data_IF_909075196274
#
_entry.id   IF_909075196274
#
_cell.length_a   1.000
_cell.length_b   1.000
_cell.length_c   1.000
_cell.angle_alpha   90.00
_cell.angle_beta   90.00
_cell.angle_gamma   90.00
#
_symmetry.space_group_name_H-M   'P 1'
#
loop_
_entity.id
_entity.type
_entity.pdbx_description
1 polymer ?
2 non-polymer ?
3 non-polymer ?
4 non-polymer ?
5 water ?
#
# COMPACT_ATOMS: atom_id res chain seq x y z
N UNK A 2 34.84 6.05 -5.87
CA UNK A 2 35.62 5.05 -6.60
C UNK A 2 35.73 5.43 -8.07
N UNK A 3 34.59 5.52 -8.77
CA UNK A 3 34.57 5.89 -10.18
C UNK A 3 35.20 7.25 -10.37
N UNK A 4 35.96 7.41 -11.46
CA UNK A 4 36.60 8.68 -11.79
C UNK A 4 35.49 9.63 -12.28
N UNK A 5 35.74 10.95 -12.24
CA UNK A 5 34.79 11.94 -12.73
C UNK A 5 34.45 11.63 -14.19
N UNK A 6 33.17 11.53 -14.49
CA UNK A 6 32.70 11.20 -15.83
C UNK A 6 31.22 10.91 -15.90
N UNK A 7 30.78 10.34 -17.03
CA UNK A 7 29.37 10.01 -17.31
C UNK A 7 29.24 8.53 -17.63
N UNK A 8 28.23 7.88 -17.04
CA UNK A 8 28.02 6.44 -17.22
C UNK A 8 26.53 6.18 -17.29
N UNK A 9 26.14 4.99 -17.79
CA UNK A 9 24.75 4.52 -17.61
C UNK A 9 24.84 3.49 -16.47
N UNK A 10 23.78 3.32 -15.71
CA UNK A 10 23.76 2.37 -14.62
C UNK A 10 22.37 1.71 -14.52
N UNK A 11 22.27 0.40 -14.78
CA UNK A 11 20.97 -0.28 -14.62
C UNK A 11 20.59 -0.36 -13.15
N UNK A 12 19.30 -0.41 -12.89
CA UNK A 12 18.84 -0.52 -11.51
C UNK A 12 17.53 -1.26 -11.45
N UNK A 13 17.20 -1.71 -10.25
CA UNK A 13 15.90 -2.34 -9.99
C UNK A 13 15.37 -1.69 -8.72
N UNK A 14 14.08 -1.30 -8.73
CA UNK A 14 13.40 -0.80 -7.53
C UNK A 14 12.85 -2.07 -6.86
N UNK A 15 13.38 -2.40 -5.68
CA UNK A 15 12.97 -3.56 -4.88
C UNK A 15 12.07 -3.15 -3.73
N UNK A 16 11.32 -4.10 -3.18
CA UNK A 16 10.46 -3.80 -2.04
C UNK A 16 11.31 -3.42 -0.81
N UNK A 17 10.70 -2.72 0.15
CA UNK A 17 11.40 -2.29 1.37
C UNK A 17 11.85 -3.47 2.24
N UNK A 18 10.99 -4.50 2.39
CA UNK A 18 11.21 -5.62 3.32
C UNK A 18 11.58 -6.98 2.73
N UNK A 19 11.62 -7.06 1.39
CA UNK A 19 12.05 -8.28 0.69
C UNK A 19 12.74 -7.92 -0.63
N UNK A 20 13.35 -8.92 -1.29
CA UNK A 20 14.08 -8.71 -2.53
C UNK A 20 13.26 -8.85 -3.82
N UNK A 21 11.92 -8.94 -3.71
CA UNK A 21 11.11 -8.97 -4.94
C UNK A 21 11.01 -7.53 -5.50
N UNK A 22 10.59 -7.39 -6.76
CA UNK A 22 10.47 -6.09 -7.41
C UNK A 22 9.34 -5.29 -6.80
N UNK A 23 9.55 -3.99 -6.66
CA UNK A 23 8.54 -3.06 -6.17
C UNK A 23 7.63 -2.70 -7.36
N UNK A 24 6.37 -2.29 -7.08
CA UNK A 24 5.49 -1.77 -8.13
C UNK A 24 6.10 -0.46 -8.71
N UNK A 25 7.06 0.18 -7.98
CA UNK A 25 7.75 1.38 -8.45
C UNK A 25 8.61 1.13 -9.69
N UNK A 26 9.01 -0.15 -9.92
CA UNK A 26 9.83 -0.47 -11.10
C UNK A 26 9.15 -0.03 -12.43
N UNK A 27 7.81 -0.02 -12.49
CA UNK A 27 7.05 0.40 -13.69
C UNK A 27 7.11 1.92 -13.96
N UNK A 28 7.51 2.72 -12.93
CA UNK A 28 7.47 4.17 -12.97
C UNK A 28 8.75 4.89 -13.32
N UNK A 29 9.87 4.14 -13.45
CA UNK A 29 11.18 4.71 -13.75
C UNK A 29 11.71 4.07 -15.01
N UNK A 30 12.36 4.85 -15.86
CA UNK A 30 12.95 4.28 -17.07
C UNK A 30 14.38 3.80 -16.80
N UNK A 31 14.71 2.61 -17.32
CA UNK A 31 16.03 1.98 -17.16
C UNK A 31 16.85 2.11 -18.47
N UNK A 32 18.19 2.29 -18.42
CA UNK A 32 19.04 2.51 -17.24
C UNK A 32 19.02 3.97 -16.79
N UNK A 33 19.57 4.24 -15.60
CA UNK A 33 19.71 5.60 -15.09
C UNK A 33 21.02 6.18 -15.66
N UNK A 34 21.15 7.49 -15.60
CA UNK A 34 22.41 8.15 -15.95
C UNK A 34 23.15 8.31 -14.62
N UNK A 35 24.48 8.17 -14.64
CA UNK A 35 25.29 8.38 -13.46
C UNK A 35 26.39 9.41 -13.82
N UNK A 36 26.41 10.54 -13.10
CA UNK A 36 27.44 11.55 -13.32
C UNK A 36 28.27 11.66 -12.05
N UNK A 37 29.59 11.53 -12.21
CA UNK A 37 30.53 11.65 -11.10
C UNK A 37 31.28 12.97 -11.30
N UNK A 38 31.15 13.91 -10.35
CA UNK A 38 31.78 15.24 -10.45
C UNK A 38 32.31 15.63 -9.06
N UNK A 39 33.60 16.01 -8.99
CA UNK A 39 34.28 16.36 -7.75
C UNK A 39 34.06 15.26 -6.69
N UNK A 40 34.10 14.01 -7.16
CA UNK A 40 33.92 12.82 -6.33
C UNK A 40 32.49 12.51 -5.89
N UNK A 41 31.49 13.31 -6.31
CA UNK A 41 30.08 13.10 -5.93
C UNK A 41 29.31 12.34 -7.00
N UNK A 42 28.68 11.23 -6.58
CA UNK A 42 27.96 10.35 -7.49
C UNK A 42 26.53 10.81 -7.55
N UNK A 43 26.10 11.24 -8.74
CA UNK A 43 24.74 11.72 -8.97
C UNK A 43 24.02 10.80 -9.92
N UNK A 44 22.88 10.26 -9.49
CA UNK A 44 22.10 9.38 -10.35
C UNK A 44 20.90 10.16 -10.84
N UNK A 45 20.60 10.07 -12.15
CA UNK A 45 19.43 10.73 -12.72
C UNK A 45 18.59 9.71 -13.47
N UNK A 46 17.28 9.80 -13.32
CA UNK A 46 16.36 8.88 -14.01
C UNK A 46 15.05 9.55 -14.32
N UNK A 47 14.39 9.06 -15.37
CA UNK A 47 13.10 9.59 -15.77
C UNK A 47 11.99 8.92 -14.97
N UNK A 48 11.08 9.73 -14.42
CA UNK A 48 9.86 9.28 -13.75
C UNK A 48 8.84 9.37 -14.92
N UNK A 49 8.25 8.22 -15.33
CA UNK A 49 7.40 8.20 -16.52
C UNK A 49 5.92 8.54 -16.33
N UNK A 50 5.53 8.87 -15.10
CA UNK A 50 4.17 9.25 -14.78
C UNK A 50 4.27 10.33 -13.72
N UNK A 51 4.55 11.54 -14.22
CA UNK A 51 4.77 12.72 -13.40
C UNK A 51 3.62 12.99 -12.44
N UNK A 52 2.35 12.84 -12.88
CA UNK A 52 1.17 13.12 -12.05
C UNK A 52 0.94 12.10 -10.93
N UNK A 53 1.28 10.82 -11.15
CA UNK A 53 1.06 9.76 -10.15
C UNK A 53 2.10 9.85 -9.03
N UNK A 54 3.37 10.05 -9.38
CA UNK A 54 4.48 10.11 -8.43
C UNK A 54 4.62 11.56 -7.96
N UNK A 55 3.98 11.90 -6.82
CA UNK A 55 3.93 13.28 -6.34
C UNK A 55 5.17 13.74 -5.58
N UNK A 56 5.87 12.80 -4.92
CA UNK A 56 7.08 13.14 -4.16
C UNK A 56 7.96 11.92 -4.10
N UNK A 57 9.27 12.14 -4.07
CA UNK A 57 10.23 11.06 -3.99
C UNK A 57 11.40 11.53 -3.15
N UNK A 58 11.77 10.69 -2.17
CA UNK A 58 12.88 10.98 -1.26
C UNK A 58 13.85 9.80 -1.23
N UNK A 59 15.15 10.07 -1.09
CA UNK A 59 16.15 8.99 -1.02
C UNK A 59 17.06 9.25 0.16
N UNK A 60 17.66 8.19 0.69
CA UNK A 60 18.54 8.31 1.86
C UNK A 60 19.85 9.04 1.51
N UNK A 61 20.17 10.05 2.32
CA UNK A 61 21.43 10.81 2.19
C UNK A 61 21.81 11.27 3.59
N UNK A 62 23.03 10.91 4.02
CA UNK A 62 23.56 11.23 5.35
C UNK A 62 22.61 10.78 6.49
N UNK A 63 22.12 9.55 6.37
CA UNK A 63 21.27 8.87 7.34
C UNK A 63 19.81 9.25 7.40
N UNK A 64 19.32 10.10 6.47
CA UNK A 64 17.92 10.54 6.45
C UNK A 64 17.34 10.65 5.05
N UNK A 65 15.99 10.64 4.92
CA UNK A 65 15.32 10.72 3.60
C UNK A 65 15.22 12.15 3.17
N UNK A 66 15.84 12.49 2.02
CA UNK A 66 15.83 13.85 1.49
C UNK A 66 15.18 13.88 0.10
N UNK A 67 14.43 14.96 -0.17
CA UNK A 67 13.79 15.10 -1.47
C UNK A 67 14.79 15.01 -2.61
N UNK A 68 14.43 14.29 -3.67
CA UNK A 68 15.27 14.23 -4.88
C UNK A 68 15.19 15.62 -5.59
N UNK A 69 16.17 15.91 -6.45
CA UNK A 69 16.16 17.16 -7.20
C UNK A 69 15.43 16.96 -8.52
N UNK A 70 14.48 17.82 -8.86
CA UNK A 70 13.84 17.71 -10.19
C UNK A 70 14.76 18.49 -11.16
N UNK A 71 15.28 17.82 -12.20
CA UNK A 71 16.22 18.45 -13.13
C UNK A 71 15.64 18.84 -14.48
N UNK A 72 14.48 18.27 -14.81
CA UNK A 72 13.70 18.57 -16.01
C UNK A 72 12.26 18.11 -15.78
N UNK A 73 11.29 18.84 -16.33
CA UNK A 73 9.88 18.44 -16.21
C UNK A 73 9.22 18.68 -17.52
N UNK A 74 8.44 17.69 -17.99
CA UNK A 74 7.71 17.84 -19.26
C UNK A 74 6.24 17.54 -18.97
N UNK A 75 5.47 18.58 -18.61
CA UNK A 75 4.05 18.42 -18.25
C UNK A 75 3.24 17.90 -19.39
N UNK A 76 3.56 18.35 -20.63
CA UNK A 76 2.84 17.92 -21.84
C UNK A 76 2.92 16.40 -21.99
N UNK A 77 4.10 15.81 -21.71
CA UNK A 77 4.34 14.36 -21.85
C UNK A 77 4.13 13.59 -20.54
N UNK A 78 3.83 14.31 -19.43
CA UNK A 78 3.59 13.69 -18.13
C UNK A 78 4.85 12.93 -17.60
N UNK A 79 6.03 13.55 -17.81
CA UNK A 79 7.28 12.96 -17.32
C UNK A 79 8.14 14.00 -16.66
N UNK A 80 9.11 13.54 -15.88
CA UNK A 80 10.11 14.42 -15.29
C UNK A 80 11.41 13.64 -15.07
N UNK A 81 12.52 14.34 -14.91
CA UNK A 81 13.80 13.69 -14.64
C UNK A 81 14.19 14.13 -13.25
N UNK A 82 14.52 13.17 -12.39
CA UNK A 82 14.93 13.45 -11.02
C UNK A 82 16.38 13.07 -10.87
N UNK A 83 17.06 13.69 -9.91
CA UNK A 83 18.46 13.41 -9.65
C UNK A 83 18.70 13.35 -8.15
N UNK A 84 19.57 12.43 -7.73
CA UNK A 84 19.92 12.30 -6.33
C UNK A 84 21.32 11.81 -6.13
N UNK A 85 21.91 12.23 -5.02
CA UNK A 85 23.26 11.82 -4.64
C UNK A 85 23.24 10.44 -4.03
N UNK A 86 24.19 9.57 -4.42
CA UNK A 86 24.29 8.21 -3.85
C UNK A 86 25.66 8.08 -3.20
N UNK A 87 25.69 7.77 -1.90
CA UNK A 87 26.96 7.66 -1.16
C UNK A 87 27.70 6.38 -1.48
N UNK A 88 26.96 5.26 -1.59
CA UNK A 88 27.54 3.94 -1.87
C UNK A 88 26.66 3.20 -2.86
N UNK A 89 27.14 3.04 -4.09
CA UNK A 89 26.38 2.35 -5.15
C UNK A 89 26.25 0.83 -4.94
N UNK A 90 27.12 0.27 -4.07
CA UNK A 90 27.19 -1.16 -3.80
C UNK A 90 26.24 -1.66 -2.70
N UNK A 91 25.38 -0.78 -2.18
CA UNK A 91 24.41 -1.13 -1.16
C UNK A 91 23.01 -0.67 -1.61
N UNK A 92 21.92 -1.37 -1.22
CA UNK A 92 20.56 -0.89 -1.58
C UNK A 92 20.33 0.51 -1.02
N UNK A 93 19.62 1.34 -1.76
CA UNK A 93 19.36 2.72 -1.34
C UNK A 93 17.91 2.88 -0.91
N UNK A 94 17.68 3.19 0.36
CA UNK A 94 16.32 3.34 0.86
C UNK A 94 15.65 4.59 0.32
N UNK A 95 14.41 4.44 -0.16
CA UNK A 95 13.62 5.52 -0.72
C UNK A 95 12.18 5.54 -0.21
N UNK A 96 11.51 6.68 -0.39
CA UNK A 96 10.13 6.89 0.02
C UNK A 96 9.41 7.57 -1.12
N UNK A 97 8.21 7.11 -1.41
CA UNK A 97 7.41 7.73 -2.45
C UNK A 97 6.05 8.15 -1.92
N UNK A 98 5.53 9.31 -2.40
CA UNK A 98 4.15 9.72 -2.19
C UNK A 98 3.51 9.63 -3.55
N UNK A 99 2.34 9.01 -3.63
CA UNK A 99 1.65 8.86 -4.91
C UNK A 99 0.18 9.18 -4.82
N UNK A 100 -0.42 9.45 -5.96
CA UNK A 100 -1.84 9.70 -6.08
C UNK A 100 -2.33 8.75 -7.13
N UNK A 101 -3.33 7.96 -6.79
CA UNK A 101 -3.82 6.97 -7.75
C UNK A 101 -5.30 7.18 -8.06
N UNK A 102 -5.76 7.12 -9.34
CA UNK A 102 -7.21 7.23 -9.57
C UNK A 102 -7.87 6.00 -8.96
N UNK A 103 -8.98 6.22 -8.26
CA UNK A 103 -9.60 5.12 -7.52
C UNK A 103 -11.11 5.21 -7.62
N UNK A 104 -11.68 4.68 -8.73
CA UNK A 104 -13.13 4.65 -9.01
C UNK A 104 -13.84 6.01 -8.82
N UNK A 105 -13.29 7.04 -9.46
CA UNK A 105 -13.83 8.39 -9.38
C UNK A 105 -13.20 9.26 -8.30
N UNK A 106 -12.45 8.63 -7.35
CA UNK A 106 -11.75 9.33 -6.27
C UNK A 106 -10.24 9.32 -6.51
N UNK A 107 -9.48 10.04 -5.68
CA UNK A 107 -8.02 10.02 -5.80
C UNK A 107 -7.47 9.48 -4.50
N UNK A 108 -6.81 8.32 -4.57
CA UNK A 108 -6.21 7.76 -3.38
C UNK A 108 -4.81 8.35 -3.18
N UNK A 109 -4.54 8.87 -1.99
CA UNK A 109 -3.22 9.39 -1.67
C UNK A 109 -2.52 8.33 -0.83
N UNK A 110 -1.43 7.82 -1.36
CA UNK A 110 -0.68 6.77 -0.71
C UNK A 110 0.77 7.11 -0.53
N UNK A 111 1.45 6.26 0.25
CA UNK A 111 2.89 6.41 0.45
C UNK A 111 3.50 5.04 0.63
N UNK A 112 4.75 4.88 0.21
CA UNK A 112 5.40 3.59 0.40
C UNK A 112 6.89 3.77 0.41
N UNK A 113 7.58 2.81 1.01
CA UNK A 113 9.03 2.78 0.99
C UNK A 113 9.46 1.68 0.03
N UNK A 114 10.63 1.86 -0.55
CA UNK A 114 11.23 0.86 -1.45
C UNK A 114 12.72 1.06 -1.43
N UNK A 115 13.45 0.29 -2.21
CA UNK A 115 14.89 0.42 -2.25
C UNK A 115 15.40 0.39 -3.68
N UNK A 116 16.35 1.25 -4.03
CA UNK A 116 16.96 1.10 -5.34
C UNK A 116 18.15 0.18 -5.19
N UNK A 117 18.33 -0.77 -6.11
CA UNK A 117 19.51 -1.65 -6.14
C UNK A 117 20.15 -1.45 -7.52
N UNK A 118 21.41 -0.98 -7.53
CA UNK A 118 22.13 -0.63 -8.76
C UNK A 118 23.03 -1.78 -9.23
N UNK A 119 23.17 -1.94 -10.55
CA UNK A 119 24.07 -2.91 -11.17
C UNK A 119 25.39 -2.13 -11.44
N UNK A 120 26.32 -2.70 -12.22
CA UNK A 120 27.60 -2.05 -12.52
C UNK A 120 27.45 -0.93 -13.56
N UNK A 121 28.11 0.19 -13.32
CA UNK A 121 28.07 1.35 -14.23
C UNK A 121 28.95 1.08 -15.47
N UNK A 122 28.55 1.62 -16.64
CA UNK A 122 29.24 1.46 -17.91
C UNK A 122 29.35 2.82 -18.63
N UNK B 6 -30.14 -5.55 14.85
CA UNK B 6 -29.14 -5.32 15.90
C UNK B 6 -29.71 -4.66 17.13
N UNK B 7 -29.00 -4.80 18.27
CA UNK B 7 -29.40 -4.21 19.57
C UNK B 7 -28.24 -3.52 20.31
N UNK B 8 -27.08 -4.20 20.42
CA UNK B 8 -25.87 -3.73 21.10
C UNK B 8 -24.88 -3.15 20.07
N UNK B 9 -24.18 -2.05 20.41
CA UNK B 9 -23.16 -1.49 19.52
C UNK B 9 -21.79 -1.77 20.12
N UNK B 10 -20.84 -2.16 19.26
CA UNK B 10 -19.50 -2.55 19.68
C UNK B 10 -18.42 -1.88 18.80
N UNK B 11 -17.60 -0.96 19.34
CA UNK B 11 -16.53 -0.37 18.50
C UNK B 11 -15.44 -1.41 18.21
N UNK B 12 -14.73 -1.26 17.09
CA UNK B 12 -13.67 -2.21 16.74
C UNK B 12 -12.57 -1.51 15.98
N UNK B 13 -11.43 -2.18 15.88
CA UNK B 13 -10.31 -1.72 15.07
C UNK B 13 -9.85 -2.92 14.24
N UNK B 14 -9.59 -2.69 12.95
CA UNK B 14 -9.02 -3.74 12.11
C UNK B 14 -7.50 -3.53 12.24
N UNK B 15 -6.82 -4.52 12.82
CA UNK B 15 -5.37 -4.51 13.03
C UNK B 15 -4.65 -5.40 12.01
N UNK B 16 -3.35 -5.18 11.82
CA UNK B 16 -2.59 -6.02 10.90
C UNK B 16 -2.54 -7.47 11.39
N UNK B 17 -2.27 -8.44 10.50
CA UNK B 17 -2.19 -9.85 10.86
C UNK B 17 -1.05 -10.16 11.84
N UNK B 18 0.15 -9.57 11.61
CA UNK B 18 1.37 -9.88 12.37
C UNK B 18 1.90 -8.84 13.35
N UNK B 19 1.21 -7.70 13.47
CA UNK B 19 1.55 -6.66 14.44
C UNK B 19 0.29 -5.91 14.90
N UNK B 20 0.44 -5.06 15.92
CA UNK B 20 -0.69 -4.32 16.49
C UNK B 20 -0.98 -2.95 15.87
N UNK B 21 -0.34 -2.62 14.73
CA UNK B 21 -0.66 -1.36 14.06
C UNK B 21 -2.00 -1.54 13.30
N UNK B 22 -2.64 -0.43 12.94
CA UNK B 22 -3.90 -0.47 12.19
C UNK B 22 -3.69 -1.02 10.80
N UNK B 23 -4.65 -1.81 10.34
CA UNK B 23 -4.67 -2.36 8.99
C UNK B 23 -5.25 -1.29 8.06
N UNK B 24 -4.93 -1.39 6.75
CA UNK B 24 -5.55 -0.49 5.77
C UNK B 24 -7.07 -0.80 5.71
N UNK B 25 -7.50 -1.98 6.23
CA UNK B 25 -8.92 -2.37 6.26
C UNK B 25 -9.78 -1.46 7.15
N UNK B 26 -9.14 -0.73 8.11
CA UNK B 26 -9.84 0.20 9.02
C UNK B 26 -10.66 1.25 8.27
N UNK B 27 -10.20 1.64 7.07
CA UNK B 27 -10.87 2.64 6.22
C UNK B 27 -12.12 2.11 5.54
N UNK B 28 -12.27 0.77 5.46
CA UNK B 28 -13.33 0.09 4.71
C UNK B 28 -14.57 -0.33 5.46
N UNK B 29 -14.56 -0.22 6.80
CA UNK B 29 -15.67 -0.62 7.64
C UNK B 29 -16.14 0.57 8.47
N UNK B 30 -17.46 0.70 8.63
CA UNK B 30 -17.98 1.78 9.46
C UNK B 30 -18.05 1.34 10.89
N UNK B 31 -17.71 2.28 11.78
CA UNK B 31 -17.73 2.07 13.22
C UNK B 31 -18.95 2.76 13.87
N UNK B 32 -19.56 2.19 14.92
CA UNK B 32 -19.28 0.88 15.54
C UNK B 32 -20.01 -0.23 14.78
N UNK B 33 -19.73 -1.49 15.13
CA UNK B 33 -20.46 -2.62 14.58
C UNK B 33 -21.71 -2.85 15.44
N UNK B 34 -22.64 -3.68 14.93
CA UNK B 34 -23.87 -4.10 15.63
C UNK B 34 -23.59 -5.47 16.24
N UNK B 35 -24.12 -5.73 17.43
CA UNK B 35 -23.92 -7.00 18.11
C UNK B 35 -25.26 -7.52 18.61
N UNK B 36 -25.57 -8.77 18.26
CA UNK B 36 -26.81 -9.41 18.68
C UNK B 36 -26.65 -10.92 18.89
N UNK B 37 -27.64 -11.54 19.56
CA UNK B 37 -27.66 -12.99 19.72
C UNK B 37 -28.72 -13.58 18.80
N UNK B 38 -28.36 -14.58 18.01
CA UNK B 38 -29.28 -15.27 17.10
C UNK B 38 -29.08 -16.76 17.28
N UNK B 39 -30.15 -17.48 17.77
CA UNK B 39 -30.11 -18.92 18.05
C UNK B 39 -28.94 -19.25 19.02
N UNK B 40 -28.78 -18.41 20.03
CA UNK B 40 -27.74 -18.53 21.06
C UNK B 40 -26.33 -18.12 20.65
N UNK B 41 -26.13 -17.71 19.40
CA UNK B 41 -24.78 -17.36 18.92
C UNK B 41 -24.59 -15.84 18.83
N UNK B 42 -23.38 -15.35 19.05
CA UNK B 42 -23.03 -13.93 18.96
C UNK B 42 -22.80 -13.55 17.49
N UNK B 43 -23.59 -12.61 16.98
CA UNK B 43 -23.51 -12.18 15.59
C UNK B 43 -23.10 -10.72 15.51
N UNK B 44 -22.03 -10.46 14.76
CA UNK B 44 -21.56 -9.10 14.57
C UNK B 44 -21.93 -8.67 13.16
N UNK B 45 -22.47 -7.45 13.01
CA UNK B 45 -22.77 -6.92 11.68
C UNK B 45 -22.08 -5.57 11.51
N UNK B 46 -21.60 -5.31 10.30
CA UNK B 46 -20.97 -4.03 10.01
C UNK B 46 -21.13 -3.68 8.56
N UNK B 47 -21.06 -2.38 8.28
CA UNK B 47 -21.16 -1.90 6.92
C UNK B 47 -19.77 -1.87 6.28
N UNK B 48 -19.67 -2.41 5.07
CA UNK B 48 -18.47 -2.36 4.22
C UNK B 48 -18.75 -1.10 3.38
N UNK B 49 -17.90 -0.07 3.47
CA UNK B 49 -18.18 1.20 2.79
C UNK B 49 -17.70 1.36 1.36
N UNK B 50 -17.09 0.30 0.82
CA UNK B 50 -16.62 0.27 -0.56
C UNK B 50 -16.87 -1.13 -1.07
N UNK B 51 -18.14 -1.33 -1.40
CA UNK B 51 -18.65 -2.61 -1.87
C UNK B 51 -17.87 -3.18 -3.07
N UNK B 52 -17.51 -2.33 -4.06
CA UNK B 52 -16.81 -2.79 -5.26
C UNK B 52 -15.36 -3.23 -5.04
N UNK B 53 -14.66 -2.56 -4.10
CA UNK B 53 -13.25 -2.87 -3.84
C UNK B 53 -13.09 -4.16 -3.03
N UNK B 54 -13.93 -4.35 -2.00
CA UNK B 54 -13.89 -5.49 -1.10
C UNK B 54 -14.73 -6.60 -1.72
N UNK B 55 -14.09 -7.51 -2.48
CA UNK B 55 -14.83 -8.53 -3.22
C UNK B 55 -15.25 -9.76 -2.41
N UNK B 56 -14.50 -10.07 -1.34
CA UNK B 56 -14.81 -11.22 -0.49
C UNK B 56 -14.24 -10.97 0.89
N UNK B 57 -14.91 -11.49 1.90
CA UNK B 57 -14.48 -11.33 3.27
C UNK B 57 -14.83 -12.59 4.02
N UNK B 58 -13.83 -13.14 4.72
CA UNK B 58 -13.99 -14.38 5.49
C UNK B 58 -13.48 -14.15 6.90
N UNK B 59 -14.13 -14.78 7.89
CA UNK B 59 -13.69 -14.66 9.30
C UNK B 59 -13.58 -16.04 9.90
N UNK B 60 -12.73 -16.17 10.92
CA UNK B 60 -12.52 -17.47 11.56
C UNK B 60 -13.74 -17.98 12.32
N UNK B 61 -14.17 -19.23 12.02
CA UNK B 61 -15.28 -19.92 12.69
C UNK B 61 -15.01 -21.39 12.69
N UNK B 62 -14.96 -22.00 13.91
CA UNK B 62 -14.70 -23.42 14.12
C UNK B 62 -13.41 -23.89 13.42
N UNK B 63 -12.35 -23.10 13.52
CA UNK B 63 -11.03 -23.40 12.97
C UNK B 63 -10.82 -23.17 11.48
N UNK B 64 -11.78 -22.56 10.78
CA UNK B 64 -11.58 -22.28 9.34
C UNK B 64 -12.10 -20.89 9.01
N UNK B 65 -11.62 -20.28 7.90
CA UNK B 65 -12.10 -19.00 7.46
C UNK B 65 -13.35 -19.21 6.64
N UNK B 66 -14.48 -18.65 7.10
CA UNK B 66 -15.75 -18.84 6.42
C UNK B 66 -16.29 -17.51 5.89
N UNK B 67 -16.91 -17.55 4.70
CA UNK B 67 -17.46 -16.35 4.10
C UNK B 67 -18.46 -15.70 5.05
N UNK B 68 -18.38 -14.37 5.18
CA UNK B 68 -19.37 -13.62 5.98
C UNK B 68 -20.73 -13.69 5.23
N UNK B 69 -21.84 -13.44 5.95
CA UNK B 69 -23.15 -13.40 5.31
C UNK B 69 -23.41 -11.98 4.82
N UNK B 70 -23.81 -11.82 3.56
CA UNK B 70 -24.19 -10.49 3.08
C UNK B 70 -25.67 -10.33 3.46
N UNK B 71 -25.97 -9.38 4.36
CA UNK B 71 -27.33 -9.11 4.85
C UNK B 71 -28.08 -8.23 3.84
N UNK B 72 -27.43 -7.15 3.44
CA UNK B 72 -27.98 -6.11 2.58
C UNK B 72 -26.89 -5.63 1.62
N UNK B 73 -27.26 -5.26 0.40
CA UNK B 73 -26.28 -4.69 -0.55
C UNK B 73 -26.93 -3.48 -1.18
N UNK B 74 -26.18 -2.37 -1.25
CA UNK B 74 -26.71 -1.15 -1.84
C UNK B 74 -25.72 -0.69 -2.90
N UNK B 75 -25.92 -1.14 -4.15
CA UNK B 75 -25.02 -0.80 -5.25
C UNK B 75 -25.04 0.69 -5.55
N UNK B 76 -26.21 1.36 -5.37
CA UNK B 76 -26.33 2.80 -5.61
C UNK B 76 -25.35 3.56 -4.70
N UNK B 77 -25.23 3.14 -3.44
CA UNK B 77 -24.38 3.81 -2.45
C UNK B 77 -22.98 3.16 -2.36
N UNK B 78 -22.75 2.06 -3.10
CA UNK B 78 -21.47 1.31 -3.07
C UNK B 78 -21.16 0.77 -1.66
N UNK B 79 -22.19 0.24 -0.97
CA UNK B 79 -22.00 -0.31 0.37
C UNK B 79 -22.74 -1.62 0.50
N UNK B 80 -22.40 -2.38 1.54
CA UNK B 80 -23.13 -3.59 1.87
C UNK B 80 -23.00 -3.83 3.36
N UNK B 81 -23.93 -4.60 3.94
CA UNK B 81 -23.85 -4.94 5.36
C UNK B 81 -23.54 -6.41 5.40
N UNK B 82 -22.53 -6.77 6.18
CA UNK B 82 -22.10 -8.15 6.34
C UNK B 82 -22.32 -8.55 7.76
N UNK B 83 -22.54 -9.84 7.99
CA UNK B 83 -22.73 -10.37 9.34
C UNK B 83 -21.94 -11.66 9.50
N UNK B 84 -21.36 -11.85 10.70
CA UNK B 84 -20.59 -13.05 10.98
C UNK B 84 -20.70 -13.45 12.43
N UNK B 85 -20.59 -14.76 12.66
CA UNK B 85 -20.61 -15.32 14.00
C UNK B 85 -19.25 -15.16 14.65
N UNK B 86 -19.22 -14.74 15.92
CA UNK B 86 -17.95 -14.58 16.66
C UNK B 86 -18.02 -15.50 17.88
N UNK B 87 -17.06 -16.42 18.01
CA UNK B 87 -17.01 -17.36 19.13
C UNK B 87 -16.56 -16.70 20.42
N UNK B 88 -15.54 -15.83 20.33
CA UNK B 88 -14.97 -15.11 21.47
C UNK B 88 -14.71 -13.66 21.09
N UNK B 89 -15.52 -12.73 21.62
CA UNK B 89 -15.37 -11.29 21.34
C UNK B 89 -14.13 -10.67 22.00
N UNK B 90 -13.58 -11.33 23.00
CA UNK B 90 -12.48 -10.85 23.83
C UNK B 90 -11.09 -11.17 23.29
N UNK B 91 -11.02 -11.78 22.11
CA UNK B 91 -9.74 -12.11 21.48
C UNK B 91 -9.73 -11.56 20.06
N UNK B 92 -8.56 -11.23 19.48
CA UNK B 92 -8.55 -10.78 18.08
C UNK B 92 -9.13 -11.84 17.16
N UNK B 93 -9.91 -11.43 16.16
CA UNK B 93 -10.55 -12.37 15.24
C UNK B 93 -9.85 -12.36 13.90
N UNK B 94 -9.28 -13.51 13.50
CA UNK B 94 -8.56 -13.58 12.24
C UNK B 94 -9.52 -13.51 11.05
N UNK B 95 -9.17 -12.68 10.08
CA UNK B 95 -9.97 -12.49 8.88
C UNK B 95 -9.10 -12.52 7.62
N UNK B 96 -9.73 -12.75 6.46
CA UNK B 96 -9.07 -12.84 5.17
C UNK B 96 -9.91 -12.07 4.20
N UNK B 97 -9.32 -11.12 3.45
CA UNK B 97 -10.06 -10.31 2.49
C UNK B 97 -9.51 -10.51 1.07
N UNK B 98 -10.42 -10.46 0.06
CA UNK B 98 -10.03 -10.40 -1.34
C UNK B 98 -10.46 -9.03 -1.83
N UNK B 99 -9.59 -8.37 -2.57
CA UNK B 99 -9.90 -7.04 -3.05
C UNK B 99 -9.45 -6.81 -4.50
N UNK B 100 -10.04 -5.78 -5.12
CA UNK B 100 -9.74 -5.35 -6.49
C UNK B 100 -9.55 -3.84 -6.54
N UNK B 101 -8.50 -3.38 -7.23
CA UNK B 101 -8.29 -1.94 -7.34
C UNK B 101 -7.69 -1.58 -8.69
N UNK B 102 -8.07 -0.41 -9.23
CA UNK B 102 -7.49 0.04 -10.51
C UNK B 102 -5.99 0.29 -10.35
N UNK B 103 -5.16 -0.18 -11.30
CA UNK B 103 -3.71 -0.01 -11.21
C UNK B 103 -3.05 0.10 -12.58
N UNK B 104 -2.47 1.27 -12.86
CA UNK B 104 -1.72 1.54 -14.11
C UNK B 104 -2.46 0.96 -15.36
N UNK B 105 -3.76 1.23 -15.45
CA UNK B 105 -4.60 0.78 -16.56
C UNK B 105 -5.14 -0.63 -16.50
N UNK B 106 -4.79 -1.37 -15.43
CA UNK B 106 -5.24 -2.75 -15.24
C UNK B 106 -6.05 -2.85 -13.94
N UNK B 107 -6.44 -4.08 -13.55
CA UNK B 107 -7.12 -4.31 -12.26
C UNK B 107 -6.19 -5.15 -11.40
N UNK B 108 -5.76 -4.60 -10.25
CA UNK B 108 -4.90 -5.29 -9.29
C UNK B 108 -5.80 -6.11 -8.37
N UNK B 109 -5.59 -7.44 -8.34
CA UNK B 109 -6.38 -8.38 -7.53
C UNK B 109 -5.48 -8.84 -6.42
N UNK B 110 -5.87 -8.54 -5.20
CA UNK B 110 -5.05 -8.93 -4.06
C UNK B 110 -5.83 -9.66 -2.99
N UNK B 111 -5.10 -10.15 -2.02
CA UNK B 111 -5.68 -10.81 -0.85
C UNK B 111 -4.82 -10.56 0.36
N UNK B 112 -5.41 -10.50 1.54
CA UNK B 112 -4.62 -10.24 2.74
C UNK B 112 -5.34 -10.75 3.94
N UNK B 113 -4.57 -10.96 5.02
CA UNK B 113 -5.16 -11.33 6.29
C UNK B 113 -5.07 -10.13 7.22
N UNK B 114 -5.99 -10.03 8.16
CA UNK B 114 -5.98 -8.97 9.18
C UNK B 114 -6.72 -9.51 10.38
N UNK B 115 -6.87 -8.70 11.42
CA UNK B 115 -7.57 -9.17 12.59
C UNK B 115 -8.54 -8.11 13.09
N UNK B 116 -9.75 -8.50 13.49
CA UNK B 116 -10.65 -7.53 14.10
C UNK B 116 -10.36 -7.58 15.59
N UNK B 117 -10.26 -6.41 16.23
CA UNK B 117 -10.12 -6.32 17.70
C UNK B 117 -11.32 -5.49 18.17
N UNK B 118 -12.20 -6.12 18.97
CA UNK B 118 -13.43 -5.49 19.47
C UNK B 118 -13.16 -4.85 20.81
N UNK B 119 -13.65 -3.60 20.99
CA UNK B 119 -13.45 -2.86 22.23
C UNK B 119 -14.54 -3.28 23.21
N UNK B 120 -14.35 -4.47 23.80
CA UNK B 120 -15.30 -5.07 24.74
C UNK B 120 -15.16 -4.52 26.15
N UNK B 121 -13.98 -3.97 26.49
CA UNK B 121 -13.67 -3.40 27.81
C UNK B 121 -14.18 -1.95 28.01
N UNK B 122 -14.93 -1.40 27.02
CA UNK B 122 -15.50 -0.06 27.05
C UNK B 122 -16.84 -0.03 27.81
X LIG C 1 1.53 -0.71 -1.22
X LIG C 1 -3.12 0.58 -1.58
X LIG C 1 -2.30 2.29 -5.97
X LIG C 1 2.39 1.86 -5.20
X LIG C 1 0.18 -0.52 -0.96
X LIG C 1 -0.49 -1.07 0.18
X LIG C 1 -1.77 -0.68 0.12
X LIG C 1 -1.93 0.06 -1.10
X LIG C 1 -2.88 -1.07 1.11
X LIG C 1 0.19 -1.91 1.24
X LIG C 1 0.96 -1.11 2.30
X LIG C 1 1.62 -2.00 3.34
X LIG C 1 2.76 -2.45 3.18
X LIG C 1 0.97 -2.31 4.43
X LIG C 1 -3.28 1.24 -2.80
X LIG C 1 -4.61 1.66 -3.29
X LIG C 1 -4.39 2.03 -4.59
X LIG C 1 -2.94 1.93 -4.79
X LIG C 1 -5.91 1.59 -2.53
X LIG C 1 -5.27 2.50 -5.68
X LIG C 1 -6.52 2.68 -5.65
X LIG C 1 -0.94 2.31 -6.15
X LIG C 1 -0.28 3.03 -7.23
X LIG C 1 1.05 2.97 -6.99
X LIG C 1 1.19 2.21 -5.75
X LIG C 1 -0.95 3.69 -8.41
X LIG C 1 2.14 3.54 -7.83
X LIG C 1 3.03 4.39 -7.26
X LIG C 1 2.54 1.09 -4.05
X LIG C 1 3.89 0.65 -3.58
X LIG C 1 3.64 -0.17 -2.55
X LIG C 1 2.16 -0.12 -2.34
X LIG C 1 5.29 0.99 -4.19
X LIG C 1 4.59 -0.92 -1.65
X LIG C 1 4.83 -2.38 -2.22
X LIG C 1 5.78 -2.26 -3.43
X LIG C 1 5.45 -2.57 -4.53
X LIG C 1 7.06 -1.81 -3.26
X LIG C 1 -0.71 0.19 -1.77
X LIG C 1 -2.31 1.47 -3.67
X LIG C 1 -0.03 1.90 -5.22
X LIG C 1 1.52 0.65 -3.26
X LIG C 1 -0.40 1.20 -3.41
X LIG D 1 8.16 6.14 3.80
X LIG E 1 6.39 19.36 -23.61
X LIG F 1 2.13 22.60 -25.06
X LIG G 1 15.15 7.53 -19.85
X LIG G 1 14.53 6.70 -20.83
X LIG G 1 16.33 6.83 -19.24
X LIG G 1 17.42 6.86 -20.16
X LIG G 1 16.74 7.49 -17.95
X LIG G 1 15.84 7.11 -16.89
X LIG H 1 30.63 3.28 -4.15
X LIG H 1 30.45 2.78 -5.47
X LIG H 1 32.00 3.89 -3.98
X LIG H 1 32.18 4.91 -4.96
X LIG H 1 32.16 4.49 -2.60
X LIG H 1 32.29 3.46 -1.61
X LIG I 1 -0.51 2.53 1.40
X LIG I 1 -0.26 3.41 0.31
X LIG I 1 0.31 2.88 2.61
X LIG I 1 0.56 4.29 2.66
X LIG I 1 -0.36 2.44 3.89
X LIG I 1 -1.26 3.44 4.35
X LIG J 1 18.82 -5.38 -13.96
X LIG J 1 19.79 -4.56 -13.31
X LIG J 1 18.05 -4.59 -14.99
X LIG J 1 17.45 -3.44 -14.39
X LIG J 1 16.97 -5.46 -15.60
X LIG J 1 16.36 -4.82 -16.71
X LIG K 1 5.17 -5.31 -11.75
X LIG K 1 4.19 -4.32 -11.41
X LIG K 1 6.57 -4.75 -11.61
X LIG K 1 6.81 -4.39 -10.25
X LIG K 1 7.60 -5.74 -12.08
X LIG K 1 8.91 -5.18 -11.96
X LIG L 1 -0.92 -5.56 1.73
X LIG L 1 -0.03 -3.82 -2.68
X LIG L 1 -4.43 -2.11 -2.96
X LIG L 1 -5.42 -3.92 1.30
X LIG L 1 -0.31 -5.27 0.51
X LIG L 1 1.03 -5.64 0.24
X LIG L 1 1.30 -5.20 -1.06
X LIG L 1 0.09 -4.56 -1.50
X LIG L 1 2.63 -5.34 -1.78
X LIG L 1 2.00 -6.26 1.24
X LIG L 1 1.80 -7.77 1.38
X LIG L 1 2.83 -8.52 2.20
X LIG L 1 3.74 -9.10 1.67
X LIG L 1 2.79 -8.60 3.55
X LIG L 1 -1.15 -3.16 -3.10
X LIG L 1 -1.20 -2.42 -4.38
X LIG L 1 -2.48 -1.99 -4.52
X LIG L 1 -3.13 -2.44 -3.27
X LIG L 1 -0.07 -2.25 -5.37
X LIG L 1 -3.25 -1.20 -5.55
X LIG L 1 -2.89 -1.10 -6.77
X LIG L 1 -5.09 -2.44 -1.82
X LIG L 1 -6.44 -2.15 -1.58
X LIG L 1 -6.74 -2.67 -0.38
X LIG L 1 -5.52 -3.30 0.10
X LIG L 1 -7.37 -1.40 -2.52
X LIG L 1 -8.02 -2.54 0.28
X LIG L 1 -8.69 -3.60 0.62
X LIG L 1 -4.27 -4.53 1.77
X LIG L 1 -4.19 -5.08 3.15
X LIG L 1 -2.92 -5.48 3.29
X LIG L 1 -2.26 -5.20 1.99
X LIG L 1 -5.30 -5.10 4.22
X LIG L 1 -2.22 -6.11 4.48
X LIG L 1 -1.59 -5.00 5.40
X LIG L 1 -2.70 -4.27 6.17
X LIG L 1 -2.94 -3.11 6.04
X LIG L 1 -3.43 -4.98 7.04
X LIG L 1 -0.94 -4.67 -0.57
X LIG L 1 -2.30 -3.14 -2.47
X LIG L 1 -4.55 -3.18 -0.80
X LIG L 1 -3.12 -4.64 1.09
X LIG L 1 -2.81 -4.08 -0.76
X LIG M 1 -5.53 -15.14 3.88
X LIG N 1 -11.42 3.59 1.58
X LIG N 1 -10.71 4.82 1.41
X LIG N 1 -12.87 3.70 1.17
X LIG N 1 -13.61 4.41 2.17
X LIG N 1 -13.08 4.36 -0.17
X LIG N 1 -12.55 3.57 -1.23
X LIG O 1 -29.02 -1.96 -7.22
X LIG O 1 -29.19 -3.27 -7.74
X LIG O 1 -29.29 -1.91 -5.74
X LIG O 1 -28.29 -2.66 -5.03
X LIG O 1 -29.26 -0.47 -5.29
X LIG O 1 -29.43 -0.35 -3.89
X LIG P 1 -5.16 -20.59 -1.22
X LIG P 1 -5.13 -21.85 -1.88
X LIG P 1 -6.21 -19.69 -1.80
X LIG P 1 -7.48 -20.36 -1.77
X LIG P 1 -6.31 -18.39 -1.03
X LIG P 1 -6.80 -18.59 0.29
X LIG Q 1 -1.63 -8.40 -1.30
X LIG Q 1 -1.67 -7.67 -2.52
X LIG Q 1 -0.86 -9.69 -1.47
X LIG Q 1 -1.11 -10.25 -2.77
X LIG Q 1 0.63 -9.47 -1.28
X LIG Q 1 1.13 -8.51 -2.19
#
# INVERSE_FOLDING_TARGET
STLSDGIYTIPFVAKKANDDSNSSMQNYFNNPAWLKVKNGKKMVAMTVNDNKTVTALKTTLAGTLQDVKVVSEDKDANTRIVEFEVEDLNQPLAAHVNYEAPFNGSVYKGQADFRYVFDTAK
STLSDGIYTIPFVAKKANDDSNSSMQNYFNNPAWLKVKNGKKMVAMTVNDNKTVTALKTTLAGTLQDVKVVSEDKDANTRIVEFEVEDLNQPLAAHVNYEAPFNGSVYKGQADFRYVFDTAK
HEM CHA CHB CHC CHD C1A C2A C3A C4A CMA CAA CBA CGA O1A O2A C1B C2B C3B C4B CMB CAB CBB C1C C2C C3C C4C CMC CAC CBC C1D C2D C3D C4D CMD CAD CBD CGD O1D O2D NA NB NC ND FE
ZN ZN
ZN ZN
ZN ZN
GOL C1 O1 C2 O2 C3 O3
GOL C1 O1 C2 O2 C3 O3
GOL C1 O1 C2 O2 C3 O3
GOL C1 O1 C2 O2 C3 O3
GOL C1 O1 C2 O2 C3 O3
HEM CHA CHB CHC CHD C1A C2A C3A C4A CMA CAA CBA CGA O1A O2A C1B C2B C3B C4B CMB CAB CBB C1C C2C C3C C4C CMC CAC CBC C1D C2D C3D C4D CMD CAD CBD CGD O1D O2D NA NB NC ND FE
ZN ZN
GOL C1 O1 C2 O2 C3 O3
GOL C1 O1 C2 O2 C3 O3
GOL C1 O1 C2 O2 C3 O3
GOL C1 O1 C2 O2 C3 O3
#
